data_IF_895489662870
#
_entry.id   IF_895489662870
#
_cell.length_a   1.000
_cell.length_b   1.000
_cell.length_c   1.000
_cell.angle_alpha   90.00
_cell.angle_beta   90.00
_cell.angle_gamma   90.00
#
_symmetry.space_group_name_H-M   'P 1'
#
loop_
_entity.id
_entity.type
_entity.pdbx_description
1 polymer ?
#
# COMPACT_ATOMS: atom_id res chain seq x y z
N UNK A 1 19.92 -11.53 17.36
CA UNK A 1 18.70 -11.88 17.46
C UNK A 1 18.13 -10.73 17.91
N UNK A 2 18.36 -9.54 18.25
CA UNK A 2 17.79 -8.58 18.56
C UNK A 2 17.43 -7.48 17.44
N UNK A 3 18.19 -7.43 16.63
CA UNK A 3 18.03 -6.70 15.76
C UNK A 3 16.96 -7.28 14.45
N UNK A 4 16.97 -8.56 14.40
CA UNK A 4 16.02 -9.29 13.46
C UNK A 4 14.48 -8.88 14.62
N UNK A 5 14.25 -8.68 15.51
CA UNK A 5 12.89 -8.90 16.19
C UNK A 5 12.86 -6.91 16.35
N UNK A 6 13.59 -6.39 16.09
CA UNK A 6 13.03 -4.62 16.14
C UNK A 6 12.46 -4.77 14.89
N UNK A 7 13.44 -5.18 13.75
CA UNK A 7 12.75 -4.77 12.09
C UNK A 7 11.49 -5.44 12.00
N UNK A 8 11.78 -6.23 12.79
CA UNK A 8 10.09 -7.06 12.55
C UNK A 8 8.93 -6.03 13.26
N UNK A 9 9.51 -5.61 14.34
CA UNK A 9 8.40 -5.47 15.04
C UNK A 9 8.21 -3.51 14.55
N UNK A 10 8.94 -2.94 13.55
CA UNK A 10 8.90 -1.98 13.29
C UNK A 10 7.94 -2.08 11.89
N UNK A 11 8.20 -3.06 11.06
CA UNK A 11 7.46 -3.77 10.06
C UNK A 11 6.27 -3.53 9.87
N UNK A 12 5.25 -4.54 11.16
CA UNK A 12 4.45 -4.56 11.97
C UNK A 12 3.89 -3.21 12.62
N UNK A 13 4.01 -1.95 12.83
CA UNK A 13 3.75 -1.07 13.42
C UNK A 13 3.26 0.13 11.65
N UNK A 14 4.51 -0.38 10.67
CA UNK A 14 4.62 0.28 10.22
C UNK A 14 3.33 -0.16 8.59
N UNK A 15 3.10 -1.71 8.71
CA UNK A 15 1.64 -2.28 8.29
C UNK A 15 0.53 -1.47 8.55
N UNK A 16 0.22 -1.82 10.29
CA UNK A 16 -0.48 -1.37 10.92
C UNK A 16 -1.08 0.15 10.20
N UNK A 17 -0.17 0.84 10.32
CA UNK A 17 0.04 2.59 10.28
C UNK A 17 -0.51 2.56 8.39
N UNK A 18 -0.26 2.15 7.47
CA UNK A 18 -0.59 1.94 5.59
C UNK A 18 -1.82 1.77 6.04
N UNK A 19 -2.62 0.31 6.70
CA UNK A 19 -3.60 -0.26 6.94
C UNK A 19 -4.63 0.60 7.23
N UNK A 20 -4.50 1.43 8.04
CA UNK A 20 -5.32 2.69 9.43
C UNK A 20 -5.35 3.92 8.32
N UNK A 21 -4.40 4.32 7.55
CA UNK A 21 -4.21 5.27 6.14
C UNK A 21 -5.23 5.08 5.19
N UNK A 22 -4.92 3.47 4.84
CA UNK A 22 -5.60 3.53 3.59
C UNK A 22 -7.27 3.13 4.14
N UNK A 23 -7.75 2.52 5.24
CA UNK A 23 -8.69 2.51 5.77
C UNK A 23 -9.42 4.16 5.97
N UNK A 24 -8.86 4.66 6.36
CA UNK A 24 -9.30 6.50 6.61
C UNK A 24 -9.85 6.77 5.47
N UNK A 25 -8.76 7.17 4.33
CA UNK A 25 -9.68 7.51 3.14
C UNK A 25 -10.16 6.85 2.64
N UNK A 26 -10.83 5.59 3.32
CA UNK A 26 -12.15 4.99 2.76
C UNK A 26 -12.03 3.09 1.78
N UNK A 27 -10.76 3.49 1.59
CA UNK A 27 -10.35 1.88 1.03
C UNK A 27 -10.80 0.71 2.09
N UNK A 28 -11.46 -0.32 1.25
CA UNK A 28 -11.50 -1.81 1.65
C UNK A 28 -9.98 -2.07 1.81
N UNK A 29 -9.40 -2.90 2.42
CA UNK A 29 -8.12 -3.43 3.18
C UNK A 29 -8.81 -4.42 3.60
N UNK A 30 -8.00 -5.79 3.43
CA UNK A 30 -8.64 -7.06 4.04
C UNK A 30 -7.48 -6.96 5.30
N UNK A 31 -7.63 -7.52 6.66
CA UNK A 31 -6.48 -7.73 6.91
C UNK A 31 -5.45 -9.02 6.77
N UNK A 32 -4.43 -8.62 6.78
CA UNK A 32 -2.75 -9.12 6.01
C UNK A 32 -1.99 -9.19 7.45
N UNK A 33 -1.06 -10.39 7.59
CA UNK A 33 -0.50 -10.53 8.86
C UNK A 33 0.75 -10.69 7.78
N UNK A 34 0.71 -10.52 6.55
CA UNK A 34 1.87 -10.71 5.56
C UNK A 34 2.20 -8.67 5.64
N UNK A 35 3.90 -8.93 4.26
CA UNK A 35 4.46 -7.44 4.40
C UNK A 35 3.88 -6.72 3.46
N UNK A 36 2.99 -7.18 2.97
CA UNK A 36 2.22 -6.13 1.94
C UNK A 36 0.37 -6.26 2.31
N UNK A 37 -0.15 -5.27 1.76
CA UNK A 37 -1.62 -4.89 1.67
C UNK A 37 -1.84 -5.10 -0.22
N UNK A 38 -3.53 -5.38 0.00
CA UNK A 38 -3.85 -5.75 -1.44
C UNK A 38 -5.34 -4.44 -1.14
N UNK A 39 -5.34 -4.14 -2.62
CA UNK A 39 -6.17 -3.30 -3.04
C UNK A 39 -6.93 -3.55 -3.68
N UNK A 40 -7.85 -4.28 -3.87
CA UNK A 40 -9.00 -4.68 -4.69
C UNK A 40 -9.25 -2.97 -5.89
N UNK A 41 -9.12 -3.20 -7.25
CA UNK A 41 -8.60 -1.93 -8.39
C UNK A 41 -9.78 -2.85 -9.42
N UNK A 42 -9.61 -3.68 -9.74
CA UNK A 42 -10.30 -4.59 -10.96
C UNK A 42 -9.48 -3.70 -12.28
N UNK A 43 -10.49 -3.09 -13.22
CA UNK A 43 -10.20 -2.65 -14.32
C UNK A 43 -8.71 -1.45 -13.93
N UNK A 44 -9.09 -1.04 -13.02
CA UNK A 44 -8.28 0.34 -12.99
C UNK A 44 -7.03 0.14 -12.23
N UNK A 45 -6.45 -1.15 -12.29
CA UNK A 45 -5.18 -2.17 -11.37
C UNK A 45 -3.94 -1.52 -12.40
N UNK A 46 -4.09 -1.52 -13.51
CA UNK A 46 -2.80 -0.85 -14.26
C UNK A 46 -2.39 0.75 -14.12
N UNK A 47 -4.16 1.62 -14.24
CA UNK A 47 -3.80 2.85 -14.13
C UNK A 47 -3.09 3.42 -12.36
N UNK A 48 -3.53 2.77 -11.50
CA UNK A 48 -3.12 3.17 -10.40
C UNK A 48 -1.60 2.53 -10.34
N UNK A 49 -0.72 1.49 -10.59
CA UNK A 49 -0.35 1.12 -10.93
C UNK A 49 1.02 2.06 -11.58
N UNK A 50 0.51 2.64 -12.85
CA UNK A 50 0.83 3.58 -13.17
C UNK A 50 0.85 5.19 -12.19
N UNK A 51 -0.14 5.30 -11.60
CA UNK A 51 0.09 6.42 -11.05
C UNK A 51 0.94 6.55 -9.92
N UNK A 52 1.32 5.23 -9.43
CA UNK A 52 1.98 4.96 -8.62
C UNK A 52 3.64 5.24 -8.69
N UNK A 53 4.05 4.57 -9.59
CA UNK A 53 5.28 4.63 -10.67
C UNK A 53 5.39 6.29 -11.01
N UNK A 54 4.18 7.11 -11.64
CA UNK A 54 4.58 8.53 -11.26
C UNK A 54 5.58 9.49 -10.69
N UNK A 55 4.65 9.07 -9.24
CA UNK A 55 5.54 9.65 -7.94
C UNK A 55 6.48 9.02 -7.52
N UNK A 56 7.28 7.93 -8.05
CA UNK A 56 8.16 7.34 -7.60
C UNK A 56 8.41 5.94 -6.54
N UNK A 57 7.11 5.28 -6.65
CA UNK A 57 6.32 4.21 -5.73
C UNK A 57 6.37 3.01 -6.71
N UNK A 58 6.94 1.96 -6.75
CA UNK A 58 6.59 0.64 -7.60
C UNK A 58 5.64 0.03 -6.94
N UNK A 59 4.68 -0.19 -7.25
CA UNK A 59 3.68 -1.63 -6.62
C UNK A 59 3.95 -2.34 -7.80
N UNK A 60 3.22 -4.06 -7.29
CA UNK A 60 3.10 -4.53 -8.02
C UNK A 60 1.66 -5.12 -8.28
N UNK A 61 0.80 -4.96 -9.88
CA UNK A 61 -0.08 -5.05 -10.14
C UNK A 61 -0.73 -6.41 -10.98
N UNK A 62 -1.57 -6.63 -10.46
CA UNK A 62 -2.48 -7.95 -10.73
C UNK A 62 -3.63 -7.79 -11.86
N UNK A 63 -3.39 -7.20 -13.39
CA UNK A 63 -4.44 -6.85 -14.07
C UNK A 63 -5.69 -7.36 -14.27
N UNK A 64 -7.12 -6.62 -14.21
CA UNK A 64 -8.25 -7.23 -13.75
C UNK A 64 -8.60 -7.49 -12.51
N UNK A 65 -7.54 -7.34 -11.21
CA UNK A 65 -7.89 -8.07 -9.95
C UNK A 65 -7.75 -6.83 -8.72
N UNK A 66 -6.40 -6.30 -9.00
CA UNK A 66 -5.93 -5.42 -7.69
C UNK A 66 -4.16 -5.39 -7.91
N UNK A 67 -3.88 -4.67 -7.09
CA UNK A 67 -2.12 -4.23 -6.31
C UNK A 67 -2.06 -5.24 -5.43
N UNK A 68 -0.68 -5.61 -5.30
CA UNK A 68 -0.30 -5.95 -3.98
C UNK A 68 0.99 -4.85 -3.55
N UNK A 69 0.77 -4.13 -2.78
CA UNK A 69 1.85 -3.27 -2.32
C UNK A 69 2.54 -3.77 -0.97
N UNK A 70 3.82 -4.10 -1.62
CA UNK A 70 4.83 -4.48 0.11
C UNK A 70 4.89 -3.20 0.55
N UNK A 71 5.06 -3.25 2.25
CA UNK A 71 5.64 -1.88 3.38
C UNK A 71 7.10 -2.42 3.41
N UNK A 72 7.18 -1.11 3.03
CA UNK A 72 8.66 -0.83 2.65
C UNK A 72 9.02 0.39 3.95
N UNK A 73 9.72 1.28 3.27
CA UNK A 73 10.28 2.61 4.01
C UNK A 73 9.14 3.42 4.51
N UNK A 74 9.10 4.52 5.67
CA UNK A 74 7.67 5.30 5.82
C UNK A 74 7.49 6.37 4.81
N UNK A 75 8.54 7.13 4.30
CA UNK A 75 8.62 7.76 3.09
C UNK A 75 8.01 7.10 1.71
N UNK A 76 8.55 5.57 1.42
CA UNK A 76 7.69 5.47 0.17
C UNK A 76 6.26 4.95 0.71
N UNK A 77 5.82 4.76 1.85
CA UNK A 77 4.28 4.50 2.12
C UNK A 77 3.78 5.66 2.35
N UNK A 78 4.65 6.82 2.90
CA UNK A 78 3.68 7.89 2.89
C UNK A 78 3.11 8.59 1.40
N UNK A 79 4.63 8.54 0.32
CA UNK A 79 3.68 8.59 -0.89
C UNK A 79 2.69 8.21 -1.49
N UNK A 80 3.22 6.51 -1.31
CA UNK A 80 1.96 6.02 -1.56
C UNK A 80 0.51 5.88 -1.31
N UNK A 81 0.47 6.38 0.42
CA UNK A 81 -1.05 7.00 0.59
C UNK A 81 -1.39 8.14 0.35
N UNK A 82 -0.71 8.99 -0.23
CA UNK A 82 -0.90 10.46 -0.85
C UNK A 82 -1.65 10.00 -2.46
N UNK A 83 -1.10 9.20 -3.07
CA UNK A 83 -0.91 8.43 -4.40
C UNK A 83 -2.74 7.48 -3.81
N UNK A 84 -3.08 6.78 -3.30
CA UNK A 84 -4.10 6.59 -3.02
C UNK A 84 -5.09 7.16 -2.58
N UNK A 85 -4.99 8.56 -1.84
CA UNK A 85 -5.81 9.30 -1.22
C UNK A 85 -6.43 9.79 -2.59
N UNK A 86 -5.16 10.65 -2.98
CA UNK A 86 -5.88 11.26 -5.05
C UNK A 86 -6.85 10.55 -5.91
N UNK A 87 -5.94 9.11 -5.65
CA UNK A 87 -6.44 8.47 -7.39
C UNK A 87 -8.13 7.96 -6.11
N UNK A 88 -8.38 7.49 -5.35
CA UNK A 88 -10.01 7.42 -5.36
C UNK A 88 -10.68 8.35 -5.26
N UNK A 89 -10.42 9.80 -4.73
CA UNK A 89 -10.95 10.80 -4.70
C UNK A 89 -11.36 11.38 -6.68
N UNK A 90 -11.07 10.87 -7.66
CA UNK A 90 -11.17 10.34 -9.04
C UNK A 90 -11.86 9.11 -9.84
N UNK A 91 -11.99 8.46 -8.40
CA UNK A 91 -13.19 7.54 -8.81
C UNK A 91 -14.31 7.65 -8.16
#
# INVERSE_FOLDING_TARGET
>A
EDELLGRVGSLVCERNRVVEGLRAQGWTVPETQANFVWLRLGERTVDFAAACERHGVVVRPFPGEGVRVTVGETEANDIFLKVADGFRKEL
#
